data_IF_538948539786
#
_entry.id   IF_538948539786
#
_cell.length_a   1.000
_cell.length_b   1.000
_cell.length_c   1.000
_cell.angle_alpha   90.00
_cell.angle_beta   90.00
_cell.angle_gamma   90.00
#
_symmetry.space_group_name_H-M   'P 1'
#
loop_
_entity.id
_entity.type
_entity.pdbx_description
1 polymer ?
#
# COMPACT_ATOMS: atom_id res chain seq x y z
N UNK A 1 23.85 -18.33 -18.87
CA UNK A 1 25.03 -19.35 -18.98
C UNK A 1 26.48 -18.75 -18.54
N UNK A 2 27.44 -19.06 -18.92
CA UNK A 2 28.61 -18.85 -18.06
C UNK A 2 28.98 -17.29 -18.36
N UNK A 3 28.91 -17.15 -19.40
CA UNK A 3 29.01 -15.13 -20.24
C UNK A 3 28.16 -14.35 -19.07
N UNK A 4 26.53 -14.94 -18.62
CA UNK A 4 26.25 -13.63 -18.48
C UNK A 4 27.17 -13.51 -16.47
N UNK A 5 27.20 -14.41 -15.91
CA UNK A 5 27.46 -14.45 -14.51
C UNK A 5 28.94 -13.66 -14.57
N UNK A 6 29.94 -14.34 -15.43
CA UNK A 6 31.34 -13.20 -15.76
C UNK A 6 30.48 -11.64 -16.04
N UNK A 7 29.79 -11.47 -16.78
CA UNK A 7 29.51 -10.28 -17.04
C UNK A 7 28.45 -9.36 -15.66
N UNK A 8 27.73 -10.40 -14.78
CA UNK A 8 26.98 -10.22 -13.98
C UNK A 8 28.22 -9.32 -12.87
N UNK A 9 29.19 -10.26 -12.16
CA UNK A 9 30.61 -9.48 -11.59
C UNK A 9 31.04 -9.05 -11.81
N UNK A 10 31.62 -8.65 -13.42
CA UNK A 10 31.85 -7.21 -13.66
C UNK A 10 31.07 -5.95 -13.76
N UNK A 11 29.81 -5.86 -13.76
CA UNK A 11 28.71 -4.89 -14.08
C UNK A 11 28.94 -4.57 -12.37
N UNK A 12 28.79 -5.27 -11.41
CA UNK A 12 29.17 -4.29 -9.98
C UNK A 12 30.71 -4.65 -9.20
N UNK A 13 31.76 -4.93 -10.06
CA UNK A 13 32.92 -5.01 -9.40
C UNK A 13 34.16 -3.89 -10.60
N UNK A 14 33.98 -4.09 -11.62
CA UNK A 14 35.07 -3.28 -12.89
C UNK A 14 34.88 -1.70 -12.61
N UNK A 15 35.49 -1.19 -13.07
CA UNK A 15 35.72 0.20 -13.09
C UNK A 15 35.19 0.14 -14.93
N UNK A 16 35.13 -0.22 -15.41
CA UNK A 16 35.27 -0.58 -16.95
C UNK A 16 33.85 -1.26 -17.20
N UNK A 17 32.35 -0.86 -17.10
CA UNK A 17 31.56 -1.80 -17.11
C UNK A 17 30.98 -2.77 -18.39
N UNK A 18 31.06 -3.51 -18.74
CA UNK A 18 30.90 -4.60 -19.66
C UNK A 18 29.60 -4.33 -20.26
N UNK A 19 28.90 -4.15 -21.79
CA UNK A 19 28.05 -4.32 -22.75
C UNK A 19 26.95 -5.34 -21.85
N UNK A 20 25.80 -4.79 -21.35
CA UNK A 20 24.84 -6.57 -20.80
C UNK A 20 23.99 -6.09 -21.59
N UNK A 21 23.09 -7.51 -22.43
CA UNK A 21 22.25 -7.67 -23.04
C UNK A 21 20.67 -7.73 -22.04
N UNK A 22 20.86 -7.50 -20.92
CA UNK A 22 20.03 -7.78 -19.69
C UNK A 22 19.89 -5.93 -19.33
N UNK A 23 18.65 -5.38 -18.76
CA UNK A 23 18.15 -4.28 -18.19
C UNK A 23 18.78 -4.18 -17.19
N UNK A 24 20.13 -2.95 -16.70
CA UNK A 24 20.66 -2.75 -16.08
C UNK A 24 19.50 -1.47 -15.41
N UNK A 25 19.11 -1.16 -15.37
CA UNK A 25 18.06 0.13 -15.65
C UNK A 25 17.27 -0.25 -14.06
N UNK A 26 16.76 0.54 -13.37
CA UNK A 26 15.76 0.04 -12.24
C UNK A 26 14.55 0.10 -13.04
N UNK A 27 13.88 -0.93 -12.65
CA UNK A 27 12.45 -0.75 -13.25
C UNK A 27 11.74 0.08 -12.61
N UNK A 28 11.02 1.14 -13.40
CA UNK A 28 10.20 1.77 -12.89
C UNK A 28 8.79 0.78 -12.30
N UNK A 29 8.60 0.57 -11.16
CA UNK A 29 6.80 0.43 -10.45
C UNK A 29 6.31 0.69 -11.15
N UNK A 30 4.74 0.38 -11.31
CA UNK A 30 3.75 1.21 -11.47
C UNK A 30 3.42 1.88 -10.67
N UNK A 31 2.24 3.29 -10.90
CA UNK A 31 2.23 3.81 -10.44
C UNK A 31 1.32 3.47 -9.59
N UNK A 32 1.12 3.45 -7.76
CA UNK A 32 -0.20 3.37 -7.19
C UNK A 32 -1.57 3.77 -7.75
N UNK A 33 -2.47 3.03 -8.25
CA UNK A 33 -4.06 3.54 -7.78
C UNK A 33 -4.94 3.75 -7.11
N UNK A 34 -5.53 4.96 -6.83
CA UNK A 34 -6.17 4.76 -5.49
C UNK A 34 -7.81 5.19 -5.95
N UNK A 35 -8.41 4.23 -5.21
CA UNK A 35 -9.97 3.78 -5.17
C UNK A 35 -10.52 4.63 -3.94
N UNK A 36 -11.02 5.92 -3.89
CA UNK A 36 -12.13 7.03 -3.37
C UNK A 36 -13.54 6.50 -3.72
N UNK A 37 -13.70 5.67 -2.51
CA UNK A 37 -14.87 5.29 -2.30
C UNK A 37 -16.20 6.08 -1.93
N UNK A 38 -15.67 7.61 -1.22
CA UNK A 38 -16.53 8.76 -0.69
C UNK A 38 -16.08 9.85 -1.68
N UNK A 39 -17.16 10.46 -2.08
CA UNK A 39 -17.09 11.87 -3.38
C UNK A 39 -16.84 12.68 -2.37
N UNK A 40 -17.06 12.80 -1.10
CA UNK A 40 -16.65 14.13 0.39
C UNK A 40 -16.61 13.20 1.08
N UNK A 41 -15.96 14.12 2.65
CA UNK A 41 -15.48 14.37 3.48
C UNK A 41 -16.27 15.34 4.44
N UNK A 42 -16.61 14.78 5.62
CA UNK A 42 -17.19 15.77 6.67
C UNK A 42 -15.78 16.64 7.35
N UNK A 43 -16.10 18.07 7.17
CA UNK A 43 -14.99 18.49 7.77
C UNK A 43 -16.18 19.26 8.91
N UNK A 44 -15.28 19.03 9.84
CA UNK A 44 -15.19 19.72 11.54
C UNK A 44 -16.30 19.74 11.89
N UNK A 45 -17.98 19.08 11.38
CA UNK A 45 -18.98 18.64 11.74
C UNK A 45 -19.16 16.66 11.98
N UNK A 46 -19.62 16.17 12.74
CA UNK A 46 -19.65 14.70 12.91
C UNK A 46 -18.69 13.86 12.15
N UNK A 47 -17.80 14.20 13.57
CA UNK A 47 -16.21 13.71 13.94
C UNK A 47 -16.63 12.13 14.10
N UNK A 48 -16.02 11.66 13.46
CA UNK A 48 -15.59 9.97 13.33
C UNK A 48 -14.61 9.81 15.09
N UNK A 49 -15.24 9.16 15.65
CA UNK A 49 -14.57 8.62 17.01
C UNK A 49 -14.22 7.35 17.19
N UNK A 50 -13.18 7.19 17.67
CA UNK A 50 -12.09 5.50 18.24
C UNK A 50 -12.50 5.16 19.39
N UNK A 51 -13.15 3.80 19.87
CA UNK A 51 -13.61 3.42 21.01
C UNK A 51 -12.84 2.14 21.23
N UNK A 52 -11.90 1.58 20.37
CA UNK A 52 -11.08 0.23 20.61
C UNK A 52 -12.15 -0.90 19.79
N UNK A 53 -13.04 -0.24 18.71
CA UNK A 53 -13.57 -1.38 17.86
C UNK A 53 -13.53 -0.89 16.46
N UNK A 54 -13.07 -1.81 16.22
CA UNK A 54 -12.06 -1.91 14.44
C UNK A 54 -13.46 -1.70 13.68
N UNK A 55 -12.99 -0.71 12.69
CA UNK A 55 -13.71 -0.20 11.33
C UNK A 55 -13.46 -1.25 10.17
N UNK A 56 -14.19 -1.85 9.61
CA UNK A 56 -14.49 -2.64 8.64
C UNK A 56 -15.17 -2.17 7.51
N UNK A 57 -15.25 -2.90 6.31
CA UNK A 57 -15.88 -3.01 5.31
C UNK A 57 -15.57 -3.75 4.34
N UNK A 58 -16.42 -4.52 3.41
CA UNK A 58 -16.49 -5.24 2.79
C UNK A 58 -16.19 -5.13 1.28
N UNK A 59 -15.32 -5.68 0.30
CA UNK A 59 -15.34 -5.28 -1.08
C UNK A 59 -14.90 -6.29 -1.91
N UNK A 60 -15.20 -6.54 -3.27
CA UNK A 60 -15.17 -7.16 -4.20
C UNK A 60 -14.78 -6.61 -5.63
N UNK A 61 -13.56 -7.26 -6.39
CA UNK A 61 -13.28 -6.71 -7.83
C UNK A 61 -13.82 -7.60 -8.92
N UNK A 62 -13.45 -6.87 -10.15
CA UNK A 62 -14.09 -7.64 -11.36
C UNK A 62 -12.52 -8.27 -11.96
N UNK A 63 -11.88 -7.57 -11.69
CA UNK A 63 -10.46 -7.86 -12.39
C UNK A 63 -9.57 -8.17 -11.16
N UNK A 64 -8.46 -9.14 -11.50
CA UNK A 64 -7.02 -9.46 -10.74
C UNK A 64 -6.44 -7.88 -10.26
N UNK A 65 -6.60 -7.78 -9.10
CA UNK A 65 -5.68 -6.35 -8.44
C UNK A 65 -4.46 -7.02 -7.39
N UNK A 66 -3.72 -5.91 -7.13
CA UNK A 66 -3.17 -6.14 -6.08
C UNK A 66 -3.16 -4.71 -4.83
N UNK A 67 -3.67 -5.15 -3.67
CA UNK A 67 -4.03 -4.33 -2.44
C UNK A 67 -2.49 -3.83 -1.84
N UNK A 68 -2.01 -2.86 -1.62
CA UNK A 68 -0.73 -2.47 -1.60
C UNK A 68 -0.95 -1.36 0.06
N UNK A 69 -2.10 -1.25 0.30
CA UNK A 69 -2.55 -0.42 1.17
C UNK A 69 -3.83 0.16 1.48
N UNK A 70 -4.37 0.64 1.90
CA UNK A 70 -5.80 2.06 2.36
C UNK A 70 -5.17 3.38 2.42
N UNK A 71 -6.42 3.80 2.50
CA UNK A 71 -5.91 5.18 2.56
C UNK A 71 -7.05 5.97 3.68
N UNK A 72 -6.43 6.54 5.11
CA UNK A 72 -7.62 6.62 5.72
C UNK A 72 -7.50 8.17 6.25
N UNK A 73 -9.04 8.44 7.01
CA UNK A 73 -8.43 10.00 7.14
C UNK A 73 -8.18 10.18 8.70
N UNK A 74 -7.43 11.16 8.84
CA UNK A 74 -7.02 11.67 10.13
C UNK A 74 -7.70 12.63 10.74
N UNK A 75 -6.96 13.13 11.95
CA UNK A 75 -7.60 14.21 12.87
C UNK A 75 -8.14 15.19 12.16
N UNK A 76 -9.48 15.77 12.71
CA UNK A 76 -9.94 16.66 11.98
C UNK A 76 -10.14 17.80 13.27
N UNK A 77 -9.36 18.25 13.96
CA UNK A 77 -8.95 19.15 14.71
C UNK A 77 -7.55 19.02 15.75
N UNK A 78 -6.69 19.62 14.30
CA UNK A 78 -5.18 19.94 14.84
C UNK A 78 -4.66 18.53 13.88
N UNK A 79 -3.68 18.53 14.61
CA UNK A 79 -2.72 17.60 13.89
C UNK A 79 -2.59 16.70 14.99
N UNK A 80 -2.41 15.18 14.67
CA UNK A 80 -2.09 13.87 15.99
C UNK A 80 -1.55 12.50 14.99
N UNK A 81 -0.92 12.20 15.52
CA UNK A 81 -0.38 10.83 15.54
C UNK A 81 -1.33 9.79 15.88
N UNK A 82 -1.34 8.91 14.87
CA UNK A 82 -2.23 7.40 14.86
C UNK A 82 -1.43 6.55 15.00
N UNK A 83 -1.47 5.16 16.05
CA UNK A 83 -1.19 3.64 16.21
C UNK A 83 -2.46 3.33 15.84
N UNK A 84 -2.33 2.35 14.50
CA UNK A 84 -3.51 1.85 13.81
C UNK A 84 -2.82 0.11 13.74
N UNK A 85 -3.74 -0.43 13.73
CA UNK A 85 -3.35 -2.17 12.61
C UNK A 85 -4.39 -2.12 11.50
N UNK A 86 -3.63 -2.09 10.43
CA UNK A 86 -4.55 -2.79 9.18
C UNK A 86 -4.54 -4.07 9.39
N UNK A 87 -5.84 -4.57 8.69
CA UNK A 87 -5.79 -6.22 8.28
C UNK A 87 -6.37 -6.24 6.82
N UNK A 88 -5.99 -7.15 6.24
CA UNK A 88 -7.32 -7.85 4.93
C UNK A 88 -7.38 -9.50 5.05
N UNK A 89 -8.65 -9.46 5.15
CA UNK A 89 -9.12 -10.79 5.20
C UNK A 89 -10.16 -11.58 4.04
N UNK A 90 -10.29 -12.85 4.31
CA UNK A 90 -11.34 -13.20 3.20
C UNK A 90 -12.46 -14.19 3.80
N UNK A 91 -13.50 -14.62 4.23
CA UNK A 91 -14.02 -15.51 4.88
C UNK A 91 -13.70 -15.67 6.38
N UNK A 92 -12.72 -14.98 7.08
CA UNK A 92 -12.35 -14.68 8.19
C UNK A 92 -11.33 -15.11 8.60
N UNK A 93 -10.53 -15.43 7.49
CA UNK A 93 -8.75 -15.77 7.33
C UNK A 93 -8.10 -14.14 6.83
N UNK A 94 -7.51 -13.84 7.50
CA UNK A 94 -5.82 -12.78 7.86
C UNK A 94 -5.36 -13.42 6.54
N UNK A 95 -5.41 -12.57 5.69
CA UNK A 95 -4.74 -12.56 4.59
C UNK A 95 -3.18 -11.63 4.82
N UNK A 96 -3.62 -10.82 5.20
CA UNK A 96 -2.27 -10.00 5.58
C UNK A 96 -2.56 -8.63 6.61
N UNK A 97 -1.42 -8.60 7.66
CA UNK A 97 -1.68 -7.63 9.13
C UNK A 97 -0.69 -6.83 8.89
N UNK A 98 -1.00 -5.67 9.25
CA UNK A 98 0.33 -4.55 9.50
C UNK A 98 -0.15 -3.61 10.72
N UNK A 99 0.83 -3.56 11.83
CA UNK A 99 0.96 -2.40 13.04
C UNK A 99 1.62 -1.65 11.92
N UNK A 100 1.03 0.27 12.20
CA UNK A 100 1.63 1.23 11.39
C UNK A 100 1.47 2.59 12.08
N UNK A 101 2.57 3.30 12.65
CA UNK A 101 1.80 4.80 12.49
C UNK A 101 2.11 5.72 11.76
N UNK A 102 0.94 6.87 11.76
CA UNK A 102 0.90 7.59 10.82
C UNK A 102 0.58 9.18 11.59
N UNK A 103 1.16 9.94 10.78
CA UNK A 103 1.16 11.55 11.46
C UNK A 103 -0.02 12.35 10.65
N UNK A 104 -1.13 12.65 10.83
CA UNK A 104 -2.28 13.06 10.17
C UNK A 104 -1.59 15.13 10.43
N UNK A 105 -2.17 16.15 9.02
CA UNK A 105 -1.77 17.67 9.80
C UNK A 105 -3.27 18.11 10.14
N UNK A 106 -4.31 17.23 10.06
CA UNK A 106 -5.41 18.03 10.59
C UNK A 106 -6.42 18.26 8.98
N UNK A 107 -6.07 18.04 7.81
CA UNK A 107 -6.71 18.45 6.68
C UNK A 107 -7.80 17.20 6.27
N UNK A 108 -7.98 17.22 5.53
CA UNK A 108 -9.37 16.37 5.37
C UNK A 108 -8.88 15.46 3.84
N UNK A 109 -7.52 15.19 3.66
CA UNK A 109 -6.96 14.23 2.49
C UNK A 109 -6.74 12.76 3.51
N UNK A 110 -6.95 11.59 2.43
CA UNK A 110 -6.44 10.84 3.47
C UNK A 110 -4.95 10.07 3.32
N UNK A 111 -4.73 9.87 4.68
CA UNK A 111 -3.20 9.22 4.85
C UNK A 111 -3.07 7.52 4.06
N UNK A 112 -2.03 7.57 3.58
CA UNK A 112 -1.80 5.85 3.47
C UNK A 112 -0.89 5.47 4.26
N UNK A 113 -1.48 4.23 4.12
CA UNK A 113 -0.98 3.10 4.77
C UNK A 113 -0.78 1.83 4.15
N UNK A 114 0.59 1.61 4.61
CA UNK A 114 1.19 -0.08 3.55
C UNK A 114 1.20 -1.08 3.93
N UNK A 115 1.00 -2.28 3.21
CA UNK A 115 1.04 -3.78 3.86
C UNK A 115 2.72 -3.81 3.53
N UNK A 116 3.18 -4.83 4.11
CA UNK A 116 4.59 -5.14 4.22
C UNK A 116 4.47 -5.39 2.47
N UNK A 117 3.74 -6.86 1.58
CA UNK A 117 4.44 -6.51 0.45
C UNK A 117 2.37 -6.74 -0.08
N UNK A 118 2.59 -6.22 -1.34
CA UNK A 118 1.36 -6.47 -2.12
C UNK A 118 0.50 -7.31 -1.64
N UNK A 119 -0.79 -7.35 -1.30
CA UNK A 119 -1.55 -8.72 -1.63
C UNK A 119 -2.59 -8.52 -2.86
N UNK A 120 -2.53 -10.07 -3.27
CA UNK A 120 -3.23 -10.53 -4.38
C UNK A 120 -4.59 -10.69 -4.59
N UNK A 121 -5.44 -9.83 -5.15
CA UNK A 121 -6.98 -10.10 -4.99
C UNK A 121 -7.22 -10.89 -6.21
N UNK A 122 -8.54 -11.58 -6.05
CA UNK A 122 -8.81 -12.63 -7.22
C UNK A 122 -10.17 -12.48 -7.16
N UNK A 123 -10.75 -11.96 -8.57
CA UNK A 123 -12.17 -11.02 -9.14
C UNK A 123 -12.91 -12.21 -8.53
N UNK A 124 -14.18 -11.30 -7.95
CA UNK A 124 -15.82 -12.34 -7.24
C UNK A 124 -15.51 -13.01 -6.30
N UNK A 125 -14.58 -12.41 -5.50
CA UNK A 125 -14.77 -12.60 -4.30
C UNK A 125 -14.73 -11.58 -3.36
N UNK A 126 -15.70 -11.81 -2.11
CA UNK A 126 -15.67 -10.79 -0.92
C UNK A 126 -14.29 -10.96 0.32
N UNK A 127 -13.25 -9.65 0.19
CA UNK A 127 -12.48 -9.50 1.12
C UNK A 127 -12.72 -8.43 1.99
#
# INVERSE_FOLDING_TARGET
TLDEIVDFFYHFTANKKPNLAFGTKPRFGRKAQICHRFQSCAYRNNQWRYRGRCDSFQFMVDKRIFIIGFGLYGSSNGDAEYKIKIELKRQGKCLASKNYSFYSDGSSRTFHVYFEHPVQIDPEHFY
#
